data_IF_043941256447
#
_entry.id   IF_043941256447
#
_cell.length_a   1.000
_cell.length_b   1.000
_cell.length_c   1.000
_cell.angle_alpha   90.00
_cell.angle_beta   90.00
_cell.angle_gamma   90.00
#
_symmetry.space_group_name_H-M   'P 1'
#
loop_
_entity.id
_entity.type
_entity.pdbx_description
1 polymer ?
#
# COMPACT_ATOMS: atom_id res chain seq x y z
N UNK A 1 37.87 49.77 40.67
CA UNK A 1 38.18 48.74 39.18
C UNK A 1 38.91 48.16 39.38
N UNK A 2 39.04 46.80 39.44
CA UNK A 2 39.40 45.78 39.71
C UNK A 2 38.80 44.33 39.52
N UNK A 3 38.15 44.40 38.06
CA UNK A 3 36.71 43.21 38.32
C UNK A 3 37.06 42.33 36.50
N UNK A 4 37.35 43.24 35.84
CA UNK A 4 37.37 42.75 34.21
C UNK A 4 38.12 41.82 33.75
N UNK A 5 39.32 41.69 34.40
CA UNK A 5 40.71 41.51 34.30
C UNK A 5 40.87 39.54 34.75
N UNK A 6 40.27 39.16 36.02
CA UNK A 6 39.87 38.64 36.91
C UNK A 6 39.05 37.71 35.76
N UNK A 7 37.97 37.70 35.13
CA UNK A 7 37.13 36.87 35.12
C UNK A 7 37.36 36.53 33.46
N UNK A 8 38.16 37.25 32.56
CA UNK A 8 38.68 37.16 31.10
C UNK A 8 39.78 35.75 31.53
N UNK A 9 40.52 36.20 32.67
CA UNK A 9 41.84 35.11 32.46
C UNK A 9 41.44 33.72 33.20
N UNK A 10 39.96 33.54 34.06
CA UNK A 10 39.05 32.56 34.70
C UNK A 10 39.06 31.66 33.30
N UNK A 11 37.72 32.38 32.45
CA UNK A 11 37.26 31.68 31.41
C UNK A 11 38.97 31.66 30.26
N UNK A 12 39.92 32.29 30.35
CA UNK A 12 40.76 31.35 29.60
C UNK A 12 41.40 29.93 30.04
N UNK A 13 41.69 29.87 31.48
CA UNK A 13 42.16 28.55 32.18
C UNK A 13 41.27 27.52 31.88
N UNK A 14 39.77 27.73 32.00
CA UNK A 14 38.34 26.51 31.74
C UNK A 14 38.66 26.35 30.21
N UNK A 15 38.59 27.29 29.22
CA UNK A 15 38.97 26.50 27.92
C UNK A 15 40.20 25.69 27.98
N UNK A 16 41.16 26.13 28.19
CA UNK A 16 42.65 25.15 28.17
C UNK A 16 42.02 23.85 28.64
N UNK A 17 41.81 23.42 30.22
CA UNK A 17 41.58 22.60 30.87
C UNK A 17 39.99 21.60 30.32
N UNK A 18 39.24 22.09 29.94
CA UNK A 18 38.66 21.67 28.56
C UNK A 18 39.05 20.91 27.44
N UNK A 19 39.80 21.51 26.82
CA UNK A 19 40.67 21.28 25.55
C UNK A 19 42.42 19.73 26.04
N UNK A 20 42.15 19.87 27.05
CA UNK A 20 43.24 19.14 27.63
C UNK A 20 42.52 17.86 28.41
N UNK A 21 41.40 18.05 28.84
CA UNK A 21 40.75 16.98 29.03
C UNK A 21 39.92 15.92 28.16
N UNK A 22 39.72 16.51 27.21
CA UNK A 22 38.86 16.25 25.93
C UNK A 22 37.68 15.97 26.12
N UNK A 23 36.48 16.51 27.03
CA UNK A 23 35.71 16.72 26.95
C UNK A 23 34.93 17.22 25.61
N UNK A 24 34.47 17.04 24.81
CA UNK A 24 33.77 17.42 23.57
C UNK A 24 33.11 18.06 24.03
N UNK A 25 33.39 19.52 23.83
CA UNK A 25 32.50 20.30 23.77
C UNK A 25 31.08 19.91 23.00
N UNK A 26 30.18 20.12 23.67
CA UNK A 26 28.34 19.67 23.05
C UNK A 26 28.61 20.62 22.14
N UNK A 27 28.24 19.50 20.96
CA UNK A 27 27.94 20.27 19.25
C UNK A 27 26.43 20.82 19.58
N UNK A 28 26.70 22.03 19.73
CA UNK A 28 25.79 23.06 19.74
C UNK A 28 25.26 22.89 18.19
N UNK A 29 25.02 22.26 17.13
CA UNK A 29 24.85 22.18 16.07
C UNK A 29 23.15 21.90 16.44
N UNK A 30 22.04 22.99 16.02
CA UNK A 30 20.85 22.90 16.60
C UNK A 30 20.19 21.56 15.41
N UNK A 31 20.76 21.31 14.56
CA UNK A 31 20.78 20.17 13.37
C UNK A 31 21.26 18.88 12.99
N UNK A 32 22.29 18.32 14.69
CA UNK A 32 22.78 17.11 15.14
C UNK A 32 21.89 16.03 14.58
N UNK A 33 20.29 15.78 15.19
CA UNK A 33 19.85 15.12 15.46
C UNK A 33 19.40 14.90 13.79
N UNK A 34 19.05 16.09 13.28
CA UNK A 34 18.31 15.72 11.59
C UNK A 34 20.04 15.51 10.83
N UNK A 35 20.88 15.76 11.00
CA UNK A 35 21.99 14.97 10.16
C UNK A 35 22.36 13.40 10.27
N UNK A 36 22.03 13.09 11.63
CA UNK A 36 22.06 12.09 12.24
C UNK A 36 20.67 10.91 11.57
N UNK A 37 19.79 11.45 11.61
CA UNK A 37 18.87 11.42 11.04
C UNK A 37 18.63 11.11 9.41
N UNK A 38 19.17 12.29 8.64
CA UNK A 38 19.63 12.07 7.07
C UNK A 38 20.68 11.40 6.40
N UNK A 39 21.80 10.93 7.14
CA UNK A 39 23.04 9.57 6.87
C UNK A 39 21.95 8.59 7.43
N UNK A 40 21.55 8.35 8.50
CA UNK A 40 20.68 6.92 8.62
C UNK A 40 19.98 6.73 7.56
N UNK A 41 19.29 7.62 6.83
CA UNK A 41 18.25 7.89 5.83
C UNK A 41 18.86 7.64 4.28
N UNK A 42 20.24 7.60 4.64
CA UNK A 42 20.94 8.05 2.75
C UNK A 42 21.37 6.49 2.55
N UNK A 43 21.20 5.10 3.79
CA UNK A 43 21.42 4.66 3.41
C UNK A 43 20.06 3.51 3.18
N UNK A 44 19.19 4.10 3.21
CA UNK A 44 17.96 3.38 3.06
C UNK A 44 16.79 3.79 1.97
N UNK A 45 17.32 4.90 0.74
CA UNK A 45 16.63 5.36 -0.05
C UNK A 45 17.53 4.57 -1.07
N UNK A 46 17.35 3.26 -1.19
CA UNK A 46 17.23 2.65 -2.24
C UNK A 46 15.58 2.65 -2.31
N UNK A 47 15.04 3.39 -3.64
CA UNK A 47 13.76 3.44 -4.18
C UNK A 47 12.89 2.33 -3.85
N UNK A 48 12.32 2.52 -2.88
CA UNK A 48 11.46 0.58 -2.61
C UNK A 48 10.39 1.33 -3.20
N UNK A 49 9.65 0.43 -3.82
CA UNK A 49 8.39 0.46 -4.70
C UNK A 49 6.91 1.20 -3.82
N UNK A 50 6.56 1.93 -3.83
CA UNK A 50 5.38 2.40 -3.55
C UNK A 50 4.38 2.21 -4.31
N UNK A 51 3.69 1.38 -5.21
CA UNK A 51 2.98 0.49 -6.10
C UNK A 51 1.69 0.44 -5.77
N UNK A 52 0.53 1.12 -6.76
CA UNK A 52 -0.54 0.87 -7.11
C UNK A 52 -0.61 -0.03 -8.26
N UNK A 53 -1.55 -1.44 -8.16
CA UNK A 53 -1.47 -2.01 -8.76
C UNK A 53 -3.18 -1.99 -9.17
N UNK A 54 -4.06 -1.78 -10.40
CA UNK A 54 -5.28 -1.43 -10.87
C UNK A 54 -5.55 -2.49 -12.17
N UNK A 55 -6.67 -3.71 -12.27
CA UNK A 55 -6.90 -3.61 -13.27
C UNK A 55 -8.62 -4.99 -12.77
N UNK A 56 -9.28 -5.13 -13.95
CA UNK A 56 -10.64 -5.88 -13.60
C UNK A 56 -10.22 -7.34 -12.70
N UNK A 57 -11.06 -7.92 -12.28
CA UNK A 57 -10.84 -9.50 -11.62
C UNK A 57 -10.28 -10.28 -12.72
N UNK A 58 -9.67 -11.46 -12.23
CA UNK A 58 -8.81 -12.14 -13.04
C UNK A 58 -7.79 -11.59 -13.56
N UNK A 59 -7.40 -10.34 -13.59
CA UNK A 59 -5.66 -9.91 -14.44
C UNK A 59 -4.75 -10.13 -13.85
N UNK A 60 -4.76 -10.89 -12.83
CA UNK A 60 -3.26 -11.43 -12.32
C UNK A 60 -2.60 -10.34 -11.06
N UNK A 61 -3.38 -9.08 -10.85
CA UNK A 61 -2.86 -8.39 -9.98
C UNK A 61 -2.05 -8.75 -8.55
N UNK A 62 -2.84 -9.77 -7.87
CA UNK A 62 -1.61 -10.40 -6.99
C UNK A 62 -0.62 -11.38 -7.23
N UNK A 63 -0.80 -12.06 -8.07
CA UNK A 63 0.20 -12.89 -8.71
C UNK A 63 1.55 -12.35 -9.41
N UNK A 64 1.69 -11.27 -10.08
CA UNK A 64 2.49 -10.23 -10.32
C UNK A 64 3.59 -9.91 -9.12
N UNK A 65 2.63 -9.78 -7.73
CA UNK A 65 3.67 -9.29 -6.72
C UNK A 65 4.18 -10.69 -6.00
N UNK A 66 3.22 -11.75 -5.80
CA UNK A 66 3.80 -13.19 -5.41
C UNK A 66 4.94 -13.66 -6.31
N UNK A 67 4.26 -13.44 -7.85
CA UNK A 67 5.55 -13.98 -8.61
C UNK A 67 7.10 -12.91 -8.39
N UNK A 68 7.23 -11.59 -8.08
CA UNK A 68 7.98 -10.93 -7.89
C UNK A 68 8.81 -11.13 -6.68
N UNK A 69 7.62 -11.89 -5.31
CA UNK A 69 8.44 -12.24 -4.42
C UNK A 69 9.22 -13.57 -3.97
N UNK A 70 8.75 -13.93 -5.03
CA UNK A 70 9.34 -15.51 -5.27
C UNK A 70 10.56 -15.82 -5.79
N UNK A 71 10.43 -14.68 -7.15
CA UNK A 71 11.83 -14.98 -8.06
C UNK A 71 12.78 -13.51 -7.70
N UNK A 72 12.64 -12.32 -6.20
CA UNK A 72 13.86 -12.20 -6.06
C UNK A 72 14.84 -12.43 -5.68
N UNK A 73 16.55 -12.56 -6.22
CA UNK A 73 17.42 -13.62 -5.80
C UNK A 73 18.02 -12.70 -4.91
N UNK A 74 18.09 -11.53 -5.16
CA UNK A 74 18.45 -10.53 -4.12
C UNK A 74 17.59 -10.00 -2.69
N UNK A 75 16.30 -11.03 -2.25
CA UNK A 75 15.80 -10.56 -1.26
C UNK A 75 16.90 -11.68 0.19
N UNK A 76 16.90 -11.14 1.56
CA UNK A 76 17.22 -11.27 2.57
C UNK A 76 16.44 -12.79 2.78
N UNK A 77 16.91 -13.74 2.86
CA UNK A 77 17.12 -14.95 3.23
C UNK A 77 15.89 -15.12 4.48
N UNK A 78 14.89 -15.82 4.48
CA UNK A 78 13.66 -15.24 5.46
C UNK A 78 12.95 -14.01 5.48
N UNK A 79 13.10 -13.73 4.54
CA UNK A 79 12.10 -12.28 4.50
C UNK A 79 10.90 -12.92 3.74
N UNK A 80 9.87 -12.06 4.64
CA UNK A 80 8.36 -12.46 4.12
C UNK A 80 7.89 -11.06 3.27
N UNK A 81 6.97 -11.44 2.93
CA UNK A 81 5.94 -10.78 2.13
C UNK A 81 4.60 -10.98 3.26
N UNK A 82 4.35 -10.16 3.65
CA UNK A 82 2.85 -9.58 3.84
C UNK A 82 1.84 -9.21 3.44
N UNK A 83 0.48 -10.05 3.52
CA UNK A 83 -0.77 -9.39 2.34
C UNK A 83 -1.46 -8.79 3.49
N UNK A 84 -2.24 -7.75 3.48
CA UNK A 84 -3.19 -7.70 4.12
C UNK A 84 -4.64 -8.19 3.08
N UNK A 85 -5.20 -9.36 2.87
CA UNK A 85 -5.87 -9.52 2.17
C UNK A 85 -7.77 -10.06 2.31
N UNK A 86 -7.91 -8.31 1.77
CA UNK A 86 -9.58 -8.73 2.13
C UNK A 86 -10.60 -9.46 1.51
N UNK A 87 -10.18 -10.05 0.27
CA UNK A 87 -10.94 -10.94 -1.01
C UNK A 87 -10.42 -12.35 -0.28
N UNK A 88 -9.28 -12.70 0.24
CA UNK A 88 -8.79 -13.82 0.57
C UNK A 88 -8.21 -14.79 -0.78
N UNK A 89 -7.81 -13.61 -1.84
CA UNK A 89 -7.53 -14.06 -3.09
C UNK A 89 -5.83 -14.42 -3.03
N UNK A 90 -5.15 -13.94 -2.37
CA UNK A 90 -3.56 -13.94 -1.84
C UNK A 90 -3.26 -15.12 -1.63
N UNK A 91 -3.89 -15.17 -0.45
CA UNK A 91 -3.88 -16.87 0.25
C UNK A 91 -4.04 -18.02 -0.24
N UNK A 92 -5.19 -17.85 -1.18
CA UNK A 92 -5.86 -18.89 -2.13
C UNK A 92 -4.73 -18.96 -3.46
N UNK A 93 -4.42 -18.23 -3.88
CA UNK A 93 -3.14 -17.87 -4.86
C UNK A 93 -2.15 -18.27 -4.24
N UNK A 94 -1.96 -17.63 -3.02
CA UNK A 94 0.03 -18.41 -2.58
C UNK A 94 -0.37 -20.03 -2.22
N UNK A 95 -1.37 -20.70 -1.89
CA UNK A 95 -1.84 -22.11 -1.55
C UNK A 95 -1.64 -22.55 -3.00
N UNK A 96 -2.14 -22.41 -4.11
CA UNK A 96 -2.55 -23.51 -5.53
C UNK A 96 -1.53 -23.44 -6.25
N UNK A 97 -0.61 -22.16 -5.95
CA UNK A 97 0.63 -21.84 -6.90
C UNK A 97 1.93 -21.91 -6.86
N UNK A 98 2.30 -21.07 -5.34
CA UNK A 98 3.56 -20.81 -5.17
C UNK A 98 3.33 -21.63 -3.51
N UNK A 99 3.21 -22.09 -3.19
CA UNK A 99 3.46 -22.96 -1.62
C UNK A 99 3.85 -22.43 -0.58
N UNK A 100 4.33 -21.39 -0.45
CA UNK A 100 6.08 -20.14 -0.19
C UNK A 100 5.30 -20.07 1.59
N UNK A 101 6.11 -20.54 2.03
CA UNK A 101 5.79 -20.22 3.64
C UNK A 101 5.99 -19.12 4.31
N UNK A 102 6.61 -17.97 3.57
CA UNK A 102 7.36 -16.83 3.90
C UNK A 102 6.03 -16.23 3.17
N UNK A 103 5.18 -16.29 2.94
CA UNK A 103 3.81 -15.50 2.72
C UNK A 103 2.77 -15.35 3.61
N UNK A 104 2.60 -14.16 4.26
CA UNK A 104 1.28 -14.39 5.15
C UNK A 104 0.83 -13.62 4.93
N UNK A 105 -0.34 -14.10 5.08
CA UNK A 105 -2.05 -13.50 4.70
C UNK A 105 -2.62 -13.56 5.57
N UNK A 106 -3.00 -12.03 5.97
CA UNK A 106 -4.02 -11.55 6.89
C UNK A 106 -5.43 -11.22 6.01
N UNK A 107 -6.33 -12.44 6.86
CA UNK A 107 -7.86 -11.91 6.43
C UNK A 107 -8.29 -10.84 7.66
N UNK A 108 -8.16 -9.67 7.42
CA UNK A 108 -8.84 -8.25 8.11
C UNK A 108 -10.04 -8.00 8.81
N UNK A 109 -11.31 -9.15 8.31
CA UNK A 109 -12.46 -9.18 8.70
C UNK A 109 -12.66 -9.22 10.07
N UNK A 110 -13.29 -8.57 10.63
CA UNK A 110 -14.61 -8.81 11.89
C UNK A 110 -15.85 -8.92 11.80
N UNK A 111 -16.43 -10.15 12.50
CA UNK A 111 -17.93 -10.16 12.45
C UNK A 111 -18.43 -9.33 13.42
N UNK A 112 -19.21 -8.88 13.33
CA UNK A 112 -20.09 -8.11 14.30
C UNK A 112 -20.64 -8.37 15.01
N UNK A 113 -21.65 -10.00 14.87
CA UNK A 113 -22.92 -10.63 15.39
C UNK A 113 -22.26 -12.21 15.17
N UNK A 114 -22.71 -12.80 16.70
CA UNK A 114 -22.49 -14.56 16.48
C UNK A 114 -22.82 -15.28 15.56
N UNK A 115 -24.00 -14.86 14.90
CA UNK A 115 -24.30 -15.84 13.93
C UNK A 115 -23.84 -15.15 12.80
N UNK A 116 -22.68 -14.67 12.71
CA UNK A 116 -22.09 -14.09 10.94
C UNK A 116 -22.26 -12.99 10.35
N UNK A 117 -23.85 -12.29 10.41
CA UNK A 117 -24.56 -12.18 9.33
C UNK A 117 -24.28 -10.50 8.96
N UNK A 118 -23.13 -9.98 9.51
CA UNK A 118 -23.11 -8.33 9.85
C UNK A 118 -21.04 -8.42 9.81
N UNK A 119 -20.89 -7.49 9.39
CA UNK A 119 -19.52 -7.23 9.66
C UNK A 119 -19.43 -5.85 10.75
N UNK A 120 -18.07 -6.33 11.24
CA UNK A 120 -17.60 -5.32 12.38
C UNK A 120 -16.81 -4.11 11.40
N UNK A 121 -17.47 -3.07 10.62
CA UNK A 121 -16.47 -2.43 10.01
C UNK A 121 -15.45 -1.60 10.95
N UNK A 122 -15.71 -0.59 12.04
CA UNK A 122 -15.21 -0.25 13.07
C UNK A 122 -13.93 -1.10 13.59
N UNK A 123 -14.20 -2.31 13.98
CA UNK A 123 -13.54 -3.44 14.41
C UNK A 123 -12.57 -3.94 13.48
N UNK A 124 -12.86 -3.90 11.71
CA UNK A 124 -12.15 -4.72 10.80
C UNK A 124 -10.74 -3.22 10.93
N UNK A 125 -12.08 -2.01 10.33
CA UNK A 125 -10.81 -1.06 10.42
C UNK A 125 -9.46 -0.67 11.01
N UNK A 126 -9.89 -0.65 12.47
CA UNK A 126 -9.32 -1.19 13.69
C UNK A 126 -8.21 -1.65 13.39
N UNK A 127 -8.95 -3.19 13.06
CA UNK A 127 -7.54 -4.70 12.71
C UNK A 127 -6.64 -4.28 11.91
N UNK A 128 -7.34 -4.12 10.67
CA UNK A 128 -6.05 -3.27 9.68
C UNK A 128 -5.09 -2.70 10.19
N UNK A 129 -5.04 -1.62 10.57
CA UNK A 129 -4.61 -0.51 11.14
C UNK A 129 -3.53 -0.92 12.39
N UNK A 130 -4.03 -1.98 13.06
CA UNK A 130 -3.17 -3.18 13.88
C UNK A 130 -1.86 -4.04 13.23
N UNK A 131 -2.23 -4.54 12.05
CA UNK A 131 -1.57 -5.06 11.39
C UNK A 131 -0.71 -4.90 10.90
N UNK A 132 -1.04 -3.52 10.57
CA UNK A 132 0.03 -2.65 9.46
C UNK A 132 1.11 -2.09 10.83
N UNK A 133 0.72 -1.57 11.91
CA UNK A 133 1.61 -1.34 13.02
C UNK A 133 2.61 -2.33 13.61
N UNK A 134 1.79 -3.47 13.75
CA UNK A 134 2.61 -4.61 13.79
C UNK A 134 3.58 -5.12 13.10
N UNK A 135 3.79 -4.83 11.55
CA UNK A 135 4.86 -5.31 10.63
C UNK A 135 5.54 -3.83 10.65
N UNK A 136 5.34 -2.65 10.61
CA UNK A 136 6.48 -1.50 10.69
C UNK A 136 7.29 -2.17 12.55
N UNK A 137 6.44 -2.78 13.30
CA UNK A 137 7.64 -2.68 14.51
C UNK A 137 8.02 -4.01 14.50
N UNK A 138 7.61 -5.15 13.53
CA UNK A 138 8.67 -5.97 12.89
C UNK A 138 9.84 -5.27 12.56
N UNK A 139 9.15 -5.03 11.20
CA UNK A 139 10.85 -4.21 10.88
C UNK A 139 11.45 -3.23 11.60
N UNK A 140 11.15 -2.73 12.31
CA UNK A 140 12.13 -1.56 13.30
C UNK A 140 13.28 -2.79 14.03
N UNK A 141 12.03 -4.14 14.67
CA UNK A 141 12.99 -4.96 15.50
C UNK A 141 14.31 -5.29 14.49
N UNK A 142 14.25 -5.32 13.15
CA UNK A 142 14.98 -6.11 12.30
C UNK A 142 14.84 -7.45 11.88
N UNK A 143 13.30 -7.81 11.73
CA UNK A 143 12.61 -8.32 10.97
C UNK A 143 12.78 -8.12 9.39
N UNK A 144 13.14 -9.21 8.38
CA UNK A 144 13.71 -9.56 7.67
C UNK A 144 11.90 -9.29 6.57
N UNK A 145 11.30 -8.07 6.25
CA UNK A 145 10.25 -7.70 5.24
C UNK A 145 10.24 -7.59 3.75
N UNK A 146 9.87 -8.07 3.08
CA UNK A 146 10.56 -7.99 1.42
C UNK A 146 9.34 -6.84 1.09
N UNK A 147 8.06 -7.22 2.00
CA UNK A 147 7.31 -6.25 1.03
C UNK A 147 5.70 -6.19 2.27
N UNK A 148 4.89 -5.55 1.60
CA UNK A 148 3.35 -5.67 2.27
C UNK A 148 2.41 -5.30 1.31
N UNK A 149 2.03 -6.15 0.73
CA UNK A 149 0.64 -6.17 -0.33
C UNK A 149 -0.90 -5.42 0.67
N UNK A 150 -1.23 -4.76 -0.01
CA UNK A 150 -2.85 -4.74 0.57
C UNK A 150 -3.62 -5.01 -1.08
N UNK A 151 -4.22 -6.34 -0.83
CA UNK A 151 -5.52 -6.49 -1.72
C UNK A 151 -6.90 -5.85 -1.35
N UNK A 152 -7.33 -5.29 -2.37
CA UNK A 152 -8.82 -5.32 -2.28
C UNK A 152 -8.85 -3.74 -1.40
N UNK A 153 -8.27 -3.06 -2.25
CA UNK A 153 -8.42 -1.40 -1.88
C UNK A 153 -9.88 -0.65 -1.53
N UNK A 154 -10.41 -1.34 -2.75
CA UNK A 154 -12.11 -0.86 -2.93
C UNK A 154 -12.61 -1.16 -1.86
N UNK A 155 -12.61 -2.75 -0.97
CA UNK A 155 -12.93 -3.09 0.22
C UNK A 155 -12.60 -2.20 1.76
N UNK A 156 -11.48 -1.58 1.49
CA UNK A 156 -11.04 -0.50 2.26
C UNK A 156 -12.18 0.84 2.30
N UNK A 157 -11.95 0.80 1.02
CA UNK A 157 -13.00 2.58 1.22
C UNK A 157 -14.25 2.14 1.39
N UNK A 158 -14.89 0.98 1.44
CA UNK A 158 -16.23 0.77 2.18
C UNK A 158 -15.97 0.36 3.40
N UNK A 159 -15.28 0.11 4.02
CA UNK A 159 -15.01 0.10 5.37
C UNK A 159 -14.75 1.11 6.09
N UNK A 160 -14.16 1.83 5.22
CA UNK A 160 -13.75 3.67 5.60
C UNK A 160 -15.11 4.42 5.92
N UNK A 161 -15.88 4.06 4.81
CA UNK A 161 -17.23 4.61 4.31
C UNK A 161 -18.48 4.42 5.66
N UNK A 162 -18.13 2.85 5.97
CA UNK A 162 -19.53 2.47 7.00
C UNK A 162 -18.79 2.55 8.37
N UNK A 163 -17.71 2.43 8.90
CA UNK A 163 -17.11 3.14 9.82
C UNK A 163 -17.52 4.40 10.23
N UNK A 164 -16.97 5.49 9.17
CA UNK A 164 -17.87 6.78 9.18
C UNK A 164 -19.10 6.75 9.59
N UNK A 165 -19.99 6.27 8.57
CA UNK A 165 -21.30 6.11 9.03
C UNK A 165 -21.87 5.49 10.25
N UNK A 166 -21.28 4.66 11.07
CA UNK A 166 -21.59 3.86 11.77
C UNK A 166 -20.91 4.71 13.63
N UNK A 167 -19.69 5.79 13.26
CA UNK A 167 -19.04 6.23 14.16
C UNK A 167 -19.64 7.77 14.11
N UNK A 168 -19.62 7.90 13.54
CA UNK A 168 -19.71 9.79 13.15
C UNK A 168 -20.93 10.43 13.02
N UNK A 169 -21.86 9.37 12.33
CA UNK A 169 -22.96 9.48 11.47
C UNK A 169 -24.35 9.12 12.72
N UNK A 170 -23.62 7.62 13.55
CA UNK A 170 -24.28 7.35 14.40
C UNK A 170 -25.50 6.20 13.61
N UNK A 171 -25.14 5.24 12.62
CA UNK A 171 -25.75 4.58 12.59
C UNK A 171 -25.89 3.43 13.12
N UNK A 172 -26.71 2.34 13.51
CA UNK A 172 -26.67 0.98 14.20
C UNK A 172 -25.87 0.18 12.89
N UNK A 173 -24.88 -0.89 13.12
CA UNK A 173 -24.41 -1.91 12.15
C UNK A 173 -25.93 -2.37 11.21
N UNK A 174 -26.63 -2.45 12.37
CA UNK A 174 -28.03 -3.86 11.41
C UNK A 174 -28.94 -2.55 10.42
N UNK A 175 -28.97 -1.55 10.57
CA UNK A 175 -29.23 -0.44 9.81
C UNK A 175 -28.46 -0.09 8.61
N UNK A 176 -26.96 -0.53 8.23
CA UNK A 176 -26.39 -0.64 7.37
C UNK A 176 -26.55 -1.77 6.35
N UNK A 177 -26.23 -2.59 6.81
CA UNK A 177 -27.04 -3.77 5.85
C UNK A 177 -28.12 -3.76 5.44
N UNK A 178 -29.49 -3.26 6.17
CA UNK A 178 -30.11 -3.37 5.75
C UNK A 178 -30.70 -2.55 5.32
N UNK A 179 -29.64 -1.08 4.78
CA UNK A 179 -29.77 0.11 3.66
C UNK A 179 -29.44 -1.09 2.16
N UNK A 180 -28.13 -0.88 2.54
CA UNK A 180 -27.89 -1.80 1.09
C UNK A 180 -28.41 -2.94 0.43
N UNK A 181 -29.46 -3.81 1.65
CA UNK A 181 -30.71 -4.43 0.58
C UNK A 181 -31.50 -3.70 0.07
N UNK A 182 -31.79 -2.63 1.00
CA UNK A 182 -33.36 -1.89 0.41
C UNK A 182 -33.15 -0.68 -0.77
N UNK A 183 -32.22 -0.09 -0.99
CA UNK A 183 -32.12 0.43 -2.09
C UNK A 183 -32.01 2.23 -1.49
N UNK A 184 -31.22 2.83 -1.94
CA UNK A 184 -30.33 4.33 -1.59
C UNK A 184 -31.89 5.40 -0.97
N UNK A 185 -32.68 4.83 -0.69
CA UNK A 185 -34.26 6.06 -0.37
C UNK A 185 -34.20 5.81 0.86
N UNK A 186 -33.56 4.81 1.82
CA UNK A 186 -33.74 4.57 3.26
C UNK A 186 -32.94 4.74 4.43
N UNK A 187 -31.61 4.49 3.45
CA UNK A 187 -30.32 4.86 4.26
C UNK A 187 -30.23 6.34 4.41
N UNK A 188 -29.68 6.74 5.89
CA UNK A 188 -29.41 8.46 6.11
C UNK A 188 -27.98 8.59 5.39
N UNK A 189 -28.62 9.46 4.23
CA UNK A 189 -27.59 9.99 3.42
C UNK A 189 -26.69 10.79 3.75
N UNK A 190 -25.06 10.56 3.49
CA UNK A 190 -24.23 11.41 3.50
C UNK A 190 -24.64 13.12 3.16
N UNK A 191 -24.92 13.55 4.17
CA UNK A 191 -25.41 14.88 3.79
C UNK A 191 -24.90 16.26 3.16
N UNK A 192 -23.55 16.36 3.92
CA UNK A 192 -22.31 17.20 3.81
C UNK A 192 -20.84 16.78 3.21
N UNK A 193 -20.33 17.55 2.35
CA UNK A 193 -19.56 17.26 2.25
C UNK A 193 -17.76 17.40 2.91
N UNK A 194 -18.29 17.62 4.03
CA UNK A 194 -17.57 17.48 5.50
C UNK A 194 -17.61 15.96 5.91
N UNK A 195 -18.92 15.44 5.13
CA UNK A 195 -18.61 14.24 5.73
C UNK A 195 -17.49 12.68 5.06
N UNK A 196 -17.33 13.51 4.16
CA UNK A 196 -16.86 12.44 3.20
C UNK A 196 -15.38 12.58 3.58
N UNK A 197 -14.73 14.21 4.36
CA UNK A 197 -13.48 14.44 4.41
C UNK A 197 -13.59 13.40 5.71
N UNK A 198 -14.32 13.16 6.21
CA UNK A 198 -13.92 12.11 7.44
C UNK A 198 -13.84 10.65 6.87
N UNK A 199 -14.26 10.24 5.84
CA UNK A 199 -14.03 9.43 5.48
C UNK A 199 -12.63 9.13 4.56
N UNK A 200 -12.21 10.06 3.69
CA UNK A 200 -11.12 9.95 3.39
C UNK A 200 -9.29 10.21 4.49
N UNK A 201 -10.40 10.61 5.54
CA UNK A 201 -9.25 11.13 6.70
C UNK A 201 -8.51 9.18 7.18
N UNK A 202 -9.51 8.72 7.06
CA UNK A 202 -9.72 7.32 7.69
C UNK A 202 -9.05 6.16 6.76
N UNK A 203 -8.93 6.71 5.40
CA UNK A 203 -8.51 5.85 4.61
C UNK A 203 -7.01 6.20 3.92
N UNK A 204 -6.37 7.30 4.30
CA UNK A 204 -5.47 8.29 4.50
C UNK A 204 -4.71 8.30 5.65
N UNK A 205 -5.24 7.20 6.76
CA UNK A 205 -4.34 6.48 7.86
C UNK A 205 -3.26 5.33 7.23
N UNK A 206 -4.49 4.58 6.43
CA UNK A 206 -3.38 3.86 5.66
C UNK A 206 -2.18 4.05 4.55
N UNK A 207 -2.17 5.26 3.90
CA UNK A 207 -1.71 5.48 3.60
C UNK A 207 0.02 6.10 4.68
N UNK A 208 -0.40 6.72 5.38
CA UNK A 208 0.53 7.17 6.24
C UNK A 208 1.54 5.87 7.17
N UNK A 209 0.84 5.17 7.04
CA UNK A 209 1.60 3.87 7.76
C UNK A 209 2.38 3.14 6.43
N UNK A 210 2.09 2.95 5.25
CA UNK A 210 2.43 2.36 3.98
C UNK A 210 3.91 3.26 3.84
N UNK A 211 3.57 4.55 4.02
CA UNK A 211 4.53 5.58 3.42
C UNK A 211 6.28 5.23 4.83
N UNK A 212 5.78 5.12 5.93
CA UNK A 212 6.44 4.38 7.34
C UNK A 212 6.94 3.62 7.02
N UNK A 213 6.30 2.27 6.07
CA UNK A 213 7.06 1.40 5.98
C UNK A 213 7.84 1.52 4.70
N UNK A 214 7.65 2.52 3.24
CA UNK A 214 8.71 2.78 2.53
C UNK A 214 9.92 3.45 2.95
N UNK A 215 9.74 4.55 4.13
CA UNK A 215 10.73 4.82 4.54
C UNK A 215 11.59 3.69 5.53
N UNK A 216 10.88 2.74 5.76
CA UNK A 216 12.03 1.99 6.10
C UNK A 216 12.25 0.69 5.57
N UNK A 217 12.67 0.86 4.34
CA UNK A 217 13.02 0.37 2.93
C UNK A 217 12.25 -1.05 2.47
N UNK A 218 10.97 -0.77 3.03
CA UNK A 218 9.97 -2.30 2.62
C UNK A 218 9.22 -1.57 1.55
N UNK A 219 9.07 -2.78 0.45
CA UNK A 219 8.03 -3.00 -0.69
C UNK A 219 6.65 -2.57 -0.30
N UNK A 220 5.81 -1.65 -0.96
CA UNK A 220 4.37 -1.68 -0.77
C UNK A 220 3.74 -1.17 -2.26
N UNK A 221 3.16 -2.88 -2.07
CA UNK A 221 1.91 -2.60 -3.22
C UNK A 221 0.70 -2.57 -2.36
N UNK A 222 -0.09 -1.74 -3.47
CA UNK A 222 -1.71 -1.55 -3.04
C UNK A 222 -2.77 -2.35 -4.17
N UNK A 223 -3.40 -3.11 -4.31
CA UNK A 223 -4.28 -3.47 -5.91
C UNK A 223 -5.69 -2.82 -5.16
N UNK A 224 -6.54 -3.17 -6.81
CA UNK A 224 -8.08 -2.62 -6.21
C UNK A 224 -8.39 -3.17 -8.03
N UNK A 225 -9.76 -3.44 -7.64
CA UNK A 225 -10.54 -3.10 -8.92
C UNK A 225 -10.81 -2.08 -10.00
N UNK A 226 -11.10 -1.56 -10.78
CA UNK A 226 -11.39 -0.77 -12.20
C UNK A 226 -12.90 -0.59 -11.62
N UNK A 227 -13.19 0.66 -11.68
CA UNK A 227 -14.69 1.16 -11.95
C UNK A 227 -14.19 2.14 -13.46
N UNK A 228 -15.90 1.97 -13.85
CA UNK A 228 -16.43 3.31 -14.62
C UNK A 228 -16.74 4.57 -14.19
N UNK A 229 -16.13 5.69 -14.54
CA UNK A 229 -16.18 7.08 -14.76
C UNK A 229 -17.23 7.46 -15.40
N UNK A 230 -18.50 6.67 -15.78
CA UNK A 230 -19.35 7.62 -16.49
C UNK A 230 -20.41 7.54 -15.91
N UNK A 231 -20.48 8.46 -15.21
CA UNK A 231 -21.85 9.29 -14.38
C UNK A 231 -22.68 10.34 -15.46
N UNK A 232 -22.15 10.32 -16.96
CA UNK A 232 -22.66 11.13 -18.07
C UNK A 232 -24.36 10.20 -18.26
N UNK A 233 -25.20 10.58 -18.24
CA UNK A 233 -26.78 10.55 -18.91
C UNK A 233 -26.35 10.30 -20.13
N UNK A 234 -25.47 10.74 -21.38
CA UNK A 234 -25.53 10.80 -22.95
C UNK A 234 -24.67 9.58 -22.87
N UNK A 235 -25.05 8.56 -23.65
CA UNK A 235 -25.20 7.37 -24.14
C UNK A 235 -23.74 7.50 -24.82
N UNK A 236 -22.92 8.60 -25.48
CA UNK A 236 -21.69 8.69 -26.84
C UNK A 236 -20.82 8.91 -25.90
N UNK A 237 -20.82 9.38 -24.53
CA UNK A 237 -19.42 9.43 -23.75
C UNK A 237 -18.52 8.17 -23.52
N UNK A 238 -17.64 8.15 -23.87
CA UNK A 238 -15.95 7.31 -23.91
C UNK A 238 -16.55 6.71 -22.43
N UNK A 239 -16.31 5.48 -21.84
CA UNK A 239 -16.15 4.67 -20.57
C UNK A 239 -14.75 5.25 -20.46
N UNK A 240 -14.13 5.72 -19.32
CA UNK A 240 -13.31 5.84 -18.69
C UNK A 240 -12.82 5.15 -17.38
N UNK A 241 -11.91 4.02 -17.87
CA UNK A 241 -12.13 3.46 -16.57
C UNK A 241 -10.57 3.78 -15.12
N UNK A 242 -11.04 3.67 -13.89
CA UNK A 242 -10.11 4.43 -12.73
C UNK A 242 -9.81 3.24 -12.30
N UNK A 243 -8.84 3.05 -11.17
CA UNK A 243 -8.72 2.50 -9.90
C UNK A 243 -9.70 2.74 -9.24
N UNK A 244 -10.64 2.01 -8.27
CA UNK A 244 -11.69 1.58 -7.82
C UNK A 244 -11.38 2.10 -5.87
N UNK A 245 -10.68 3.40 -5.64
CA UNK A 245 -9.90 3.85 -4.47
C UNK A 245 -10.64 5.20 -4.26
N UNK A 246 -9.74 5.93 -3.22
CA UNK A 246 -10.18 7.58 -2.85
C UNK A 246 -9.17 8.55 -4.26
N UNK A 247 -9.87 8.85 -4.44
CA UNK A 247 -9.65 9.89 -5.78
C UNK A 247 -8.32 10.52 -5.50
N UNK A 248 -7.61 11.01 -4.22
CA UNK A 248 -6.73 11.26 -3.94
C UNK A 248 -5.17 10.54 -4.33
N UNK A 249 -5.27 9.67 -4.06
CA UNK A 249 -5.01 8.12 -4.21
C UNK A 249 -3.67 8.18 -5.12
N UNK A 250 -4.33 8.44 -6.09
CA UNK A 250 -3.14 8.79 -7.06
C UNK A 250 -2.32 9.77 -7.33
N UNK A 251 -2.34 10.85 -6.42
CA UNK A 251 -1.37 11.59 -5.78
C UNK A 251 -0.15 11.46 -5.56
N UNK A 252 -0.61 10.43 -4.41
CA UNK A 252 0.21 9.37 -3.37
C UNK A 252 0.97 8.62 -3.87
N UNK A 253 0.48 7.69 -5.03
CA UNK A 253 1.22 6.91 -5.42
C UNK A 253 2.33 6.79 -6.29
N UNK A 254 3.52 7.16 -6.41
CA UNK A 254 4.91 7.23 -7.28
C UNK A 254 4.47 6.20 -8.04
N UNK A 255 3.87 5.06 -8.57
CA UNK A 255 3.79 4.23 -9.40
C UNK A 255 2.74 3.49 -9.76
N UNK A 256 2.02 3.39 -10.92
CA UNK A 256 0.73 3.19 -11.56
C UNK A 256 0.90 2.28 -12.18
N UNK A 257 -0.12 0.80 -11.92
CA UNK A 257 0.37 -0.11 -12.97
C UNK A 257 -1.12 -0.61 -13.17
N UNK A 258 -1.58 -0.76 -14.30
CA UNK A 258 -2.97 -1.50 -15.23
C UNK A 258 -2.48 -2.80 -15.44
N UNK A 259 -3.78 -3.63 -14.83
CA UNK A 259 -3.37 -5.05 -15.26
C UNK A 259 -4.58 -5.60 -16.47
N UNK A 260 -4.20 -5.74 -17.52
CA UNK A 260 -5.52 -6.17 -18.54
C UNK A 260 -5.28 -7.54 -18.30
N UNK A 261 -6.24 -8.24 -19.15
CA UNK A 261 -5.98 -10.07 -19.61
C UNK A 261 -7.09 -9.20 -21.08
N UNK A 262 -6.23 -9.79 -22.23
CA UNK A 262 -6.73 -10.56 -23.27
C UNK A 262 -6.73 -11.72 -23.79
N UNK A 263 -8.08 -12.25 -24.62
CA UNK A 263 -8.39 -13.56 -24.83
C UNK A 263 -8.10 -13.70 -26.07
N UNK A 264 -7.79 -14.64 -26.81
CA UNK A 264 -7.84 -14.97 -28.14
C UNK A 264 -8.74 -16.20 -28.65
N UNK A 265 -9.53 -16.33 -29.41
CA UNK A 265 -10.82 -17.22 -29.51
C UNK A 265 -10.50 -17.99 -31.25
N UNK A 266 -10.94 -19.46 -31.36
CA UNK A 266 -10.31 -19.87 -31.96
C UNK A 266 -11.98 -19.42 -33.50
N UNK A 267 -12.12 -19.92 -34.59
CA UNK A 267 -13.01 -19.91 -35.51
C UNK A 267 -14.02 -20.18 -34.62
N UNK A 268 -14.16 -21.30 -33.97
CA UNK A 268 -15.46 -21.71 -33.49
C UNK A 268 -15.77 -21.42 -31.74
N UNK A 269 -15.04 -20.17 -31.75
CA UNK A 269 -15.27 -18.80 -30.20
C UNK A 269 -14.74 -20.06 -29.19
N UNK A 270 -14.00 -20.97 -29.19
CA UNK A 270 -12.88 -21.58 -28.17
C UNK A 270 -12.01 -20.78 -27.32
N UNK A 271 -11.67 -20.53 -26.42
CA UNK A 271 -10.95 -20.36 -26.20
C UNK A 271 -9.57 -20.54 -26.18
N UNK A 272 -8.29 -19.96 -26.90
CA UNK A 272 -7.27 -20.43 -27.30
C UNK A 272 -5.77 -20.03 -26.12
N UNK A 273 -5.94 -18.79 -25.97
CA UNK A 273 -5.15 -18.21 -24.96
C UNK A 273 -5.57 -17.36 -24.84
N UNK A 274 -4.81 -16.63 -23.34
CA UNK A 274 -5.14 -15.20 -22.41
C UNK A 274 -3.68 -14.80 -22.10
N UNK A 275 -3.61 -13.98 -23.04
CA UNK A 275 -2.13 -13.11 -22.11
C UNK A 275 -2.66 -11.63 -21.32
N UNK A 276 -1.59 -11.75 -20.37
CA UNK A 276 -1.93 -10.85 -19.18
C UNK A 276 -0.54 -10.15 -19.48
N UNK A 277 -1.31 -8.42 -19.50
CA UNK A 277 -0.51 -7.07 -19.59
C UNK A 277 -0.68 -6.39 -18.68
N UNK A 278 0.72 -5.96 -18.35
CA UNK A 278 0.92 -4.64 -17.08
C UNK A 278 1.45 -3.61 -17.32
N UNK A 279 0.74 -2.35 -17.98
CA UNK A 279 0.84 -0.99 -18.59
C UNK A 279 0.88 0.02 -17.56
N UNK A 280 2.43 0.79 -17.27
CA UNK A 280 2.71 1.51 -16.68
C UNK A 280 1.87 3.13 -16.93
N UNK A 281 0.51 3.47 -15.54
CA UNK A 281 0.16 4.54 -16.43
C UNK A 281 0.82 5.71 -15.60
N UNK A 282 1.73 5.33 -14.64
CA UNK A 282 2.63 6.44 -14.17
C UNK A 282 3.90 5.90 -13.30
N UNK A 283 4.70 6.75 -13.19
CA UNK A 283 6.26 6.34 -12.83
C UNK A 283 7.06 7.48 -12.67
N UNK A 284 6.63 8.09 -11.32
CA UNK A 284 7.78 9.35 -11.60
C UNK A 284 9.00 9.07 -10.95
N UNK A 285 9.50 7.67 -10.58
CA UNK A 285 11.15 7.40 -10.47
C UNK A 285 12.00 7.16 -11.62
N UNK A 286 10.69 6.42 -12.52
CA UNK A 286 11.40 6.11 -13.98
C UNK A 286 10.69 6.51 -15.11
N UNK A 287 10.54 7.84 -15.52
CA UNK A 287 9.26 8.08 -16.22
C UNK A 287 9.35 7.75 -17.88
N UNK A 288 10.21 7.01 -18.10
CA UNK A 288 10.81 6.06 -19.40
C UNK A 288 9.87 4.72 -19.30
N UNK A 289 8.93 4.59 -18.20
CA UNK A 289 8.08 3.80 -18.29
C UNK A 289 6.76 4.11 -18.07
N UNK A 290 6.20 4.88 -18.51
CA UNK A 290 4.73 5.81 -18.21
C UNK A 290 4.67 4.94 -20.23
N UNK A 291 3.38 4.57 -19.99
CA UNK A 291 2.95 3.95 -21.61
C UNK A 291 3.23 3.08 -21.66
N UNK A 292 4.78 2.43 -21.20
CA UNK A 292 5.01 1.37 -21.54
C UNK A 292 4.11 -0.29 -21.03
N UNK A 293 3.76 -1.36 -22.03
CA UNK A 293 3.16 -2.41 -21.71
C UNK A 293 4.25 -3.24 -21.73
N UNK A 294 4.38 -4.64 -20.77
CA UNK A 294 4.75 -5.91 -20.60
C UNK A 294 3.81 -6.92 -20.56
N UNK A 295 4.19 -7.68 -21.77
CA UNK A 295 3.43 -8.79 -21.18
C UNK A 295 4.59 -9.89 -20.17
N UNK A 296 3.42 -10.22 -19.10
CA UNK A 296 3.66 -10.78 -17.88
C UNK A 296 3.33 -12.70 -17.52
N UNK A 297 2.27 -12.97 -18.21
CA UNK A 297 2.15 -13.92 -18.72
C UNK A 297 1.28 -14.38 -19.58
N UNK A 298 1.32 -15.36 -20.23
CA UNK A 298 0.33 -16.16 -21.31
C UNK A 298 0.05 -17.77 -20.99
N UNK A 299 -1.18 -17.66 -21.01
CA UNK A 299 -1.88 -19.21 -20.77
C UNK A 299 -2.13 -19.42 -22.27
N UNK A 300 -2.38 -20.99 -22.87
CA UNK A 300 -2.53 -21.65 -23.93
C UNK A 300 -3.99 -22.28 -23.17
N UNK A 301 -4.78 -23.24 -23.93
CA UNK A 301 -5.39 -24.15 -23.70
C UNK A 301 -4.73 -25.08 -23.62
N UNK A 302 -4.80 -26.00 -22.51
CA UNK A 302 -4.19 -27.27 -22.43
C UNK A 302 -2.31 -27.47 -22.57
N UNK A 303 -1.55 -25.78 -22.33
CA UNK A 303 -0.31 -25.78 -22.49
C UNK A 303 -0.24 -25.64 -20.57
N UNK A 304 1.17 -25.80 -20.04
CA UNK A 304 1.50 -24.76 -18.79
C UNK A 304 1.72 -23.70 -18.89
N UNK A 305 0.90 -22.42 -17.81
CA UNK A 305 1.10 -21.29 -18.04
C UNK A 305 2.88 -20.31 -18.33
N UNK A 306 2.79 -19.63 -19.21
CA UNK A 306 4.31 -19.25 -19.29
C UNK A 306 4.46 -17.17 -18.52
N UNK A 307 5.02 -17.69 -17.63
CA UNK A 307 5.08 -16.93 -16.58
C UNK A 307 6.80 -16.07 -17.51
N UNK A 308 6.55 -14.36 -17.35
CA UNK A 308 7.22 -13.86 -17.82
C UNK A 308 7.74 -12.76 -16.25
N UNK A 309 6.71 -12.77 -15.47
CA UNK A 309 6.60 -11.82 -14.17
C UNK A 309 6.62 -10.54 -14.45
N UNK A 310 6.84 -9.70 -13.67
CA UNK A 310 7.50 -7.61 -13.70
C UNK A 310 8.12 -7.85 -12.54
N UNK A 311 9.63 -8.42 -13.63
CA UNK A 311 11.02 -7.99 -12.83
C UNK A 311 11.55 -6.53 -12.16
N UNK A 312 10.30 -5.31 -12.52
CA UNK A 312 10.92 -4.06 -12.10
C UNK A 312 10.39 -3.91 -10.84
N UNK A 313 9.47 -4.89 -10.07
CA UNK A 313 8.85 -4.69 -8.94
C UNK A 313 9.93 -5.05 -7.66
N UNK A 314 10.97 -5.37 -8.15
CA UNK A 314 12.11 -5.58 -7.32
C UNK A 314 13.19 -5.45 -7.46
N UNK A 315 13.55 -5.05 -9.52
CA UNK A 315 15.49 -5.20 -9.52
C UNK A 315 15.68 -3.78 -9.50
N UNK A 316 14.86 -3.04 -8.76
CA UNK A 316 14.96 -1.31 -8.35
C UNK A 316 14.66 -0.28 -9.48
N UNK A 317 14.09 -1.02 -10.65
CA UNK A 317 13.99 -0.16 -11.67
C UNK A 317 12.61 1.05 -11.12
N UNK A 318 11.82 0.78 -10.65
CA UNK A 318 10.53 1.40 -9.87
C UNK A 318 11.56 2.20 -8.57
#
# INVERSE_FOLDING_TARGET
MAGFGQTVKLQQEIEKVVDEVGVQKPNNDPYASLRAEQESMSHIIKTHSFAGIFGFDGTGKSAIVLDAFDKDETKINDSVLHAVDFDNGVGMLNSAIYDNPNVVSWNPWKMGSKDRTAYDYPGTHQRVMDIMKYIISEVEKGVPVWGVLVSGLDSWLEICTNNMRIIDLGLAKDGIDAADNRGAGEAKRVERQSDWAIRNTRFHQLTKLSRDLVRLGVRVYWETHMRSTNFSYKDDAPVVWQPEWEKKTNNYLPTLIRMDATNEYNDEDELVSTTYTATYTKCKTNPSLVNQTKTVMVTTTGEEPKWYGLPDLYDGTL
#
